data_IF_276214053453
#
_entry.id   IF_276214053453
#
_cell.length_a   1.000
_cell.length_b   1.000
_cell.length_c   1.000
_cell.angle_alpha   90.00
_cell.angle_beta   90.00
_cell.angle_gamma   90.00
#
_symmetry.space_group_name_H-M   'P 1'
#
loop_
_entity.id
_entity.type
_entity.pdbx_description
1 polymer ?
#
# COMPACT_ATOMS: atom_id res chain seq x y z
N UNK A 1 46.79 43.23 -9.08
CA UNK A 1 45.28 43.38 -8.56
C UNK A 1 44.53 42.26 -9.55
N UNK A 2 44.38 41.04 -9.44
CA UNK A 2 43.15 40.29 -8.98
C UNK A 2 41.81 40.68 -9.64
N UNK A 3 41.27 40.72 -10.02
CA UNK A 3 40.08 39.18 -10.20
C UNK A 3 40.10 38.51 -11.83
N UNK A 4 39.57 36.96 -11.70
CA UNK A 4 39.10 36.18 -12.35
C UNK A 4 38.06 36.17 -12.25
N UNK A 5 37.44 36.07 -13.41
CA UNK A 5 36.46 36.13 -13.97
C UNK A 5 35.47 34.41 -13.65
N UNK A 6 34.73 34.06 -12.82
CA UNK A 6 34.18 32.78 -12.89
C UNK A 6 33.05 32.44 -13.93
N UNK A 7 34.04 30.76 -14.18
CA UNK A 7 32.56 30.46 -15.49
C UNK A 7 31.65 30.35 -14.96
N UNK A 8 30.41 30.01 -15.70
CA UNK A 8 29.10 29.92 -15.17
C UNK A 8 28.76 28.74 -16.36
N UNK A 9 28.68 27.90 -15.01
CA UNK A 9 28.60 26.43 -15.10
C UNK A 9 26.91 26.22 -15.27
N UNK A 10 26.11 26.05 -16.02
CA UNK A 10 24.60 26.12 -16.06
C UNK A 10 24.34 24.81 -15.68
N UNK A 11 23.90 24.62 -14.60
CA UNK A 11 23.57 23.25 -13.62
C UNK A 11 22.40 22.65 -14.53
N UNK A 12 22.22 21.31 -15.05
CA UNK A 12 21.50 20.56 -15.94
C UNK A 12 20.63 19.90 -15.11
N UNK A 13 19.50 20.76 -13.95
CA UNK A 13 18.34 20.02 -13.48
C UNK A 13 17.49 19.60 -13.96
N UNK A 14 18.09 17.79 -14.09
CA UNK A 14 17.47 17.04 -14.66
C UNK A 14 16.61 16.43 -13.34
N UNK A 15 15.05 16.77 -13.34
CA UNK A 15 14.27 16.49 -12.63
C UNK A 15 13.14 15.27 -13.21
N UNK A 16 13.79 14.08 -13.24
CA UNK A 16 13.11 13.14 -13.66
C UNK A 16 12.91 12.12 -12.64
N UNK A 17 13.28 12.49 -11.10
CA UNK A 17 13.06 11.38 -10.12
C UNK A 17 11.66 11.00 -10.42
N UNK A 18 10.88 9.67 -10.30
CA UNK A 18 9.81 9.20 -10.44
C UNK A 18 9.01 9.70 -9.12
N UNK A 19 7.99 9.71 -9.04
CA UNK A 19 6.88 10.15 -8.05
C UNK A 19 6.99 9.53 -7.21
N UNK A 20 7.27 9.43 -6.12
CA UNK A 20 7.71 8.52 -4.97
C UNK A 20 6.23 8.17 -4.57
N UNK A 21 5.45 7.14 -5.57
CA UNK A 21 4.04 6.58 -5.17
C UNK A 21 4.48 6.10 -3.76
N UNK A 22 3.65 6.77 -2.43
CA UNK A 22 3.43 6.59 -1.25
C UNK A 22 2.69 5.38 -1.65
N UNK A 23 3.59 4.03 -2.00
CA UNK A 23 2.99 3.01 -1.80
C UNK A 23 1.93 2.74 0.21
N UNK A 24 0.61 3.03 -0.40
CA UNK A 24 0.14 2.77 0.71
C UNK A 24 0.07 1.35 1.40
N UNK A 25 0.41 1.54 2.77
CA UNK A 25 0.43 -0.12 3.35
C UNK A 25 -1.03 -0.84 3.11
N UNK A 26 -0.70 -2.16 2.61
CA UNK A 26 -2.07 -3.04 2.82
C UNK A 26 -3.21 -2.82 4.05
N UNK A 27 -4.29 -2.69 3.65
CA UNK A 27 -5.31 -2.91 5.37
C UNK A 27 -5.05 -4.19 5.63
N UNK A 28 -4.71 -4.62 7.00
CA UNK A 28 -4.77 -5.92 7.39
C UNK A 28 -5.84 -6.01 8.07
N UNK A 29 -6.52 -7.36 7.61
CA UNK A 29 -7.47 -7.86 7.95
C UNK A 29 -7.46 -9.46 8.70
N UNK A 30 -7.85 -9.73 10.06
CA UNK A 30 -7.72 -10.57 10.10
C UNK A 30 -8.85 -11.64 10.20
N UNK A 31 -8.73 -12.91 9.62
CA UNK A 31 -9.95 -14.46 9.39
C UNK A 31 -10.00 -14.87 10.44
N UNK A 32 -10.57 -14.71 11.29
CA UNK A 32 -10.92 -15.85 12.75
C UNK A 32 -12.02 -16.99 12.03
N UNK A 33 -12.82 -16.99 11.28
CA UNK A 33 -13.91 -18.20 10.84
C UNK A 33 -14.17 -17.94 8.87
N UNK A 34 -14.57 -18.42 8.28
CA UNK A 34 -14.98 -18.59 7.09
C UNK A 34 -15.89 -17.07 6.79
N UNK A 35 -16.71 -16.46 7.84
CA UNK A 35 -17.40 -15.75 7.28
C UNK A 35 -17.02 -14.37 8.24
N UNK A 36 -15.93 -14.39 9.29
CA UNK A 36 -15.68 -13.67 10.34
C UNK A 36 -14.43 -12.98 10.10
N UNK A 37 -14.37 -11.69 9.47
CA UNK A 37 -13.09 -10.77 8.91
C UNK A 37 -13.07 -9.68 9.89
N UNK A 38 -12.13 -9.44 10.58
CA UNK A 38 -11.81 -8.69 11.18
C UNK A 38 -10.74 -7.20 10.66
N UNK A 39 -10.92 -6.49 10.42
CA UNK A 39 -10.43 -5.00 10.30
C UNK A 39 -9.64 -4.43 10.92
N UNK A 40 -8.64 -4.39 10.71
CA UNK A 40 -7.14 -3.96 12.14
C UNK A 40 -7.57 -2.58 11.76
N UNK A 41 -7.81 -1.63 10.44
CA UNK A 41 -7.34 -0.48 10.22
C UNK A 41 -8.84 0.36 10.95
N UNK A 42 -10.06 -0.22 10.73
CA UNK A 42 -11.30 0.67 11.12
C UNK A 42 -11.78 -0.53 12.47
N UNK A 43 -11.36 -1.45 13.00
CA UNK A 43 -11.41 -1.96 14.55
C UNK A 43 -13.18 -2.81 14.54
N UNK A 44 -13.32 -3.15 13.30
CA UNK A 44 -14.75 -3.67 12.91
C UNK A 44 -14.56 -5.01 12.09
N UNK A 45 -15.87 -5.58 12.13
CA UNK A 45 -16.18 -6.71 11.60
C UNK A 45 -16.90 -6.70 10.11
N UNK A 46 -15.82 -6.94 8.87
CA UNK A 46 -16.22 -6.89 7.58
C UNK A 46 -16.74 -8.00 6.95
N UNK A 47 -17.76 -8.68 5.97
CA UNK A 47 -17.71 -9.37 5.07
C UNK A 47 -17.18 -9.88 4.05
N UNK A 48 -17.14 -10.69 3.74
CA UNK A 48 -15.93 -10.98 2.29
C UNK A 48 -16.73 -10.50 0.82
N UNK A 49 -18.26 -10.05 1.07
CA UNK A 49 -18.64 -9.06 0.03
C UNK A 49 -18.05 -7.83 0.17
N UNK A 50 -17.73 -7.07 1.07
CA UNK A 50 -17.04 -5.71 1.69
C UNK A 50 -15.60 -6.10 0.95
N UNK A 51 -14.69 -7.06 1.47
CA UNK A 51 -13.27 -7.22 1.71
C UNK A 51 -13.51 -7.36 -0.30
N UNK A 52 -14.03 -7.66 -0.89
CA UNK A 52 -14.03 -8.13 -2.89
C UNK A 52 -14.03 -6.26 -3.17
N UNK A 53 -15.26 -5.46 -2.75
CA UNK A 53 -15.84 -4.21 -2.62
C UNK A 53 -14.43 -3.54 -2.63
N UNK A 54 -13.98 -3.65 -1.43
CA UNK A 54 -12.39 -2.55 -1.52
C UNK A 54 -11.21 -3.21 -2.70
N UNK A 55 -10.99 -4.44 -2.43
CA UNK A 55 -10.02 -4.54 -3.79
C UNK A 55 -10.72 -4.49 -4.97
N UNK A 56 -11.79 -4.55 -5.11
CA UNK A 56 -12.10 -3.91 -6.54
C UNK A 56 -12.08 -2.58 -7.12
N UNK A 57 -12.50 -1.24 -5.90
CA UNK A 57 -12.10 -0.29 -5.59
C UNK A 57 -10.52 0.33 -5.83
N UNK A 58 -9.70 -1.00 -5.68
CA UNK A 58 -8.30 -0.47 -5.59
C UNK A 58 -7.53 -0.18 -4.87
N UNK A 59 -8.43 -0.90 -3.40
CA UNK A 59 -7.81 -0.75 -2.03
C UNK A 59 -6.69 -1.84 -1.78
N UNK A 60 -5.80 -1.74 -1.47
CA UNK A 60 -4.67 -2.92 -0.91
C UNK A 60 -5.23 -3.23 0.59
N UNK A 61 -5.00 -4.73 0.04
CA UNK A 61 -5.57 -5.39 1.59
C UNK A 61 -4.86 -6.48 1.55
N UNK A 62 -4.09 -7.09 2.69
CA UNK A 62 -4.09 -8.56 2.89
C UNK A 62 -4.81 -9.38 3.81
N UNK A 63 -5.14 -10.65 3.54
CA UNK A 63 -6.20 -10.99 4.49
C UNK A 63 -5.05 -12.07 4.90
N UNK A 64 -4.77 -12.20 6.45
CA UNK A 64 -4.31 -13.48 7.03
C UNK A 64 -5.02 -13.77 8.36
N UNK A 65 -5.16 -15.78 8.09
CA UNK A 65 -6.03 -16.46 9.20
C UNK A 65 -5.05 -16.25 10.66
N UNK A 66 -5.77 -16.00 11.45
CA UNK A 66 -5.34 -16.19 12.61
C UNK A 66 -4.80 -16.97 13.40
N UNK A 67 -5.31 -18.36 12.66
CA UNK A 67 -5.19 -19.59 13.57
C UNK A 67 -3.71 -19.92 12.96
N UNK A 68 -3.64 -20.36 11.64
CA UNK A 68 -2.81 -20.61 10.73
C UNK A 68 -1.43 -19.47 10.58
N UNK A 69 -1.96 -18.14 10.74
CA UNK A 69 -0.81 -17.17 10.43
C UNK A 69 -0.38 -16.82 9.07
N UNK A 70 -1.48 -17.08 8.48
CA UNK A 70 -1.02 -17.54 6.72
C UNK A 70 -2.15 -16.54 5.84
N UNK A 71 -1.23 -15.73 5.09
CA UNK A 71 -1.66 -14.93 4.12
C UNK A 71 -2.76 -15.67 3.34
N UNK A 72 -4.13 -15.40 3.30
CA UNK A 72 -5.29 -16.12 2.31
C UNK A 72 -5.93 -15.23 1.62
N UNK A 73 -5.46 -13.75 1.37
CA UNK A 73 -5.70 -12.81 0.07
C UNK A 73 -6.43 -13.37 -0.93
N UNK A 74 -4.89 -14.11 -1.73
CA UNK A 74 -5.35 -14.86 -3.27
C UNK A 74 -6.34 -15.63 -3.27
N UNK A 75 -6.46 -16.55 -2.49
CA UNK A 75 -7.72 -17.60 -2.28
C UNK A 75 -9.18 -16.80 -1.30
N UNK A 76 -9.05 -16.05 -1.03
CA UNK A 76 -10.05 -15.71 -1.02
C UNK A 76 -11.01 -14.27 -1.89
N UNK A 77 -9.83 -13.34 -2.59
CA UNK A 77 -10.02 -12.79 -3.86
C UNK A 77 -10.16 -13.39 -5.02
N UNK A 78 -9.51 -14.68 -5.27
CA UNK A 78 -10.20 -15.13 -6.62
C UNK A 78 -11.47 -15.60 -6.87
#
# INVERSE_FOLDING_TARGET
MAHRGKAVLESRISQNAPISQKKALPILVLRYAIHRFYDTHNRCYISLDQLRERSSRGIALSVVDAESAKDVTATLLA
#
